data_IF_371390268043
#
_entry.id   IF_371390268043
#
_cell.length_a   1.000
_cell.length_b   1.000
_cell.length_c   1.000
_cell.angle_alpha   90.00
_cell.angle_beta   90.00
_cell.angle_gamma   90.00
#
_symmetry.space_group_name_H-M   'P 1'
#
loop_
_entity.id
_entity.type
_entity.pdbx_description
1 polymer ?
#
# COMPACT_ATOMS: atom_id res chain seq x y z
N UNK A 1 -18.91 -10.47 -9.54
CA UNK A 1 -17.60 -10.10 -10.58
C UNK A 1 -17.26 -8.74 -11.20
N UNK A 2 -17.73 -7.97 -10.13
CA UNK A 2 -17.39 -6.25 -10.80
C UNK A 2 -17.06 -5.37 -10.01
N UNK A 3 -16.21 -5.54 -8.72
CA UNK A 3 -15.67 -4.68 -7.84
C UNK A 3 -14.26 -4.09 -8.82
N UNK A 4 -13.25 -5.20 -9.09
CA UNK A 4 -12.42 -5.52 -9.08
C UNK A 4 -12.22 -4.22 -10.43
N UNK A 5 -12.86 -3.72 -11.33
CA UNK A 5 -13.16 -2.41 -11.87
C UNK A 5 -12.98 -1.45 -11.84
N UNK A 6 -13.94 -1.00 -11.12
CA UNK A 6 -14.62 0.14 -10.42
C UNK A 6 -13.58 0.73 -9.40
N UNK A 7 -12.65 -0.41 -8.70
CA UNK A 7 -11.70 0.45 -7.64
C UNK A 7 -10.48 0.94 -8.01
N UNK A 8 -10.03 0.18 -9.58
CA UNK A 8 -9.24 0.01 -10.26
C UNK A 8 -9.54 1.41 -10.98
N UNK A 9 -10.70 1.91 -11.43
CA UNK A 9 -10.64 3.65 -11.71
C UNK A 9 -10.64 4.40 -11.19
N UNK A 10 -11.50 4.23 -9.47
CA UNK A 10 -11.04 5.01 -8.28
C UNK A 10 -9.61 5.61 -8.01
N UNK A 11 -8.82 4.50 -8.11
CA UNK A 11 -7.64 4.65 -7.79
C UNK A 11 -7.16 5.33 -9.36
N UNK A 12 -6.81 5.30 -10.66
CA UNK A 12 -6.63 5.41 -11.63
C UNK A 12 -7.23 6.78 -12.21
N UNK A 13 -8.73 7.39 -11.66
CA UNK A 13 -8.96 8.91 -11.73
C UNK A 13 -8.86 9.96 -10.66
N UNK A 14 -7.66 9.28 -9.54
CA UNK A 14 -7.05 9.85 -8.82
C UNK A 14 -5.55 10.33 -8.48
N UNK A 15 -5.28 9.16 -9.59
CA UNK A 15 -3.71 9.36 -10.16
C UNK A 15 -3.46 10.18 -11.29
N UNK A 16 -4.26 11.25 -11.29
CA UNK A 16 -4.04 12.20 -12.06
C UNK A 16 -2.78 13.57 -11.70
N UNK A 17 -2.37 13.16 -11.23
CA UNK A 17 -1.01 13.87 -10.51
C UNK A 17 -0.11 13.21 -11.37
N UNK A 18 0.93 14.99 -11.44
CA UNK A 18 2.18 14.53 -11.77
C UNK A 18 3.47 13.07 -12.16
N UNK A 19 3.14 12.86 -13.99
CA UNK A 19 3.95 11.48 -13.88
C UNK A 19 4.93 10.78 -13.22
N UNK A 20 5.70 12.12 -13.10
CA UNK A 20 7.51 11.76 -12.46
C UNK A 20 7.21 11.19 -11.14
N UNK A 21 6.07 11.20 -10.62
CA UNK A 21 6.47 10.78 -8.77
C UNK A 21 5.98 9.22 -8.27
N UNK A 22 5.44 8.61 -10.03
CA UNK A 22 4.51 7.17 -9.53
C UNK A 22 4.94 6.57 -10.56
N UNK A 23 5.36 4.82 -10.10
CA UNK A 23 5.43 3.92 -11.05
C UNK A 23 3.80 2.99 -11.37
N UNK A 24 3.99 2.75 -12.31
CA UNK A 24 2.76 1.44 -12.21
C UNK A 24 2.89 0.20 -11.05
N UNK A 25 2.29 0.04 -10.19
CA UNK A 25 1.56 -1.27 -9.37
C UNK A 25 1.79 -1.81 -9.75
N UNK A 26 2.63 -3.08 -9.31
CA UNK A 26 2.61 -4.68 -9.46
C UNK A 26 1.29 -5.07 -9.47
N UNK A 27 0.57 -5.10 -8.54
CA UNK A 27 -0.75 -5.66 -8.13
C UNK A 27 -1.72 -4.77 -7.82
N UNK A 28 -2.52 -4.80 -7.20
CA UNK A 28 -3.73 -4.36 -6.10
C UNK A 28 -3.69 -5.08 -4.65
N UNK A 29 -3.94 -4.75 -3.61
CA UNK A 29 -4.34 -5.85 -2.60
C UNK A 29 -5.41 -5.33 -1.39
N UNK A 30 -6.46 -5.84 -1.55
CA UNK A 30 -7.36 -5.05 -0.18
C UNK A 30 -7.19 -6.13 1.35
N UNK A 31 -6.90 -4.86 2.11
CA UNK A 31 -6.62 -5.39 3.68
C UNK A 31 -7.59 -5.20 4.23
N UNK A 32 -8.11 -5.83 5.55
CA UNK A 32 -9.26 -5.98 6.04
C UNK A 32 -8.57 -4.73 7.43
N UNK A 33 -9.46 -4.14 7.69
CA UNK A 33 -9.11 -3.51 9.27
C UNK A 33 -9.79 -4.26 10.05
N UNK A 34 -9.70 -4.23 11.46
CA UNK A 34 -10.44 -4.64 12.68
C UNK A 34 -11.67 -4.49 12.63
N UNK A 35 -11.85 -3.43 12.23
CA UNK A 35 -13.33 -3.00 12.03
C UNK A 35 -14.27 -3.48 11.20
N UNK A 36 -13.74 -3.98 10.17
CA UNK A 36 -14.13 -5.44 8.96
C UNK A 36 -13.93 -4.56 7.37
N UNK A 37 -13.93 -2.70 7.50
CA UNK A 37 -13.85 -2.13 6.34
C UNK A 37 -12.43 -2.42 5.72
N UNK A 38 -12.72 -2.61 4.12
CA UNK A 38 -11.63 -2.64 3.04
C UNK A 38 -10.72 -1.67 2.97
N UNK A 39 -9.32 -1.80 2.89
CA UNK A 39 -8.89 -0.83 2.54
C UNK A 39 -7.85 -1.16 1.08
N UNK A 40 -8.39 -0.85 -0.15
CA UNK A 40 -7.51 -0.83 -1.62
C UNK A 40 -6.16 0.05 -1.41
N UNK A 41 -4.88 -1.02 -1.47
CA UNK A 41 -3.66 -0.80 -1.61
C UNK A 41 -3.32 -1.35 -2.60
N UNK A 42 -2.17 -0.12 -3.54
CA UNK A 42 -1.19 -0.45 -4.77
C UNK A 42 0.02 -0.80 -4.22
N UNK A 43 1.02 -2.32 -4.50
CA UNK A 43 1.60 -2.98 -4.33
C UNK A 43 2.92 -2.83 -5.56
N UNK A 44 3.99 -2.46 -4.63
CA UNK A 44 5.04 -2.56 -5.41
C UNK A 44 6.08 -3.56 -4.52
N UNK A 45 7.10 -3.43 -5.20
CA UNK A 45 8.31 -4.27 -4.82
C UNK A 45 9.26 -3.07 -4.06
N UNK A 46 10.05 -2.93 -3.11
CA UNK A 46 10.96 -1.95 -2.33
C UNK A 46 11.60 -0.91 -3.06
N UNK A 47 12.05 -1.81 -4.89
CA UNK A 47 12.98 -1.11 -5.82
C UNK A 47 12.28 -0.13 -5.82
N UNK A 48 10.65 -0.44 -7.08
CA UNK A 48 10.04 0.09 -7.75
C UNK A 48 9.51 0.91 -6.77
N UNK A 49 9.40 0.90 -5.37
CA UNK A 49 8.48 1.66 -4.75
C UNK A 49 8.39 3.58 -4.83
N UNK A 50 7.23 3.97 -5.04
CA UNK A 50 7.05 5.07 -6.07
C UNK A 50 7.54 6.34 -4.62
N UNK A 51 7.99 7.79 -5.49
CA UNK A 51 7.34 8.76 -4.39
C UNK A 51 6.56 9.17 -3.93
N UNK A 52 5.61 8.29 -3.23
CA UNK A 52 4.33 8.27 -2.58
C UNK A 52 4.35 10.27 -1.86
N UNK A 53 3.50 10.35 -1.56
CA UNK A 53 3.10 11.84 -0.95
C UNK A 53 2.59 11.19 0.43
N UNK A 54 1.73 11.90 1.15
CA UNK A 54 0.52 11.51 2.31
C UNK A 54 0.31 10.35 2.32
N UNK A 55 0.47 9.17 2.52
CA UNK A 55 0.00 7.83 2.09
C UNK A 55 -0.08 6.90 3.41
N UNK A 56 -1.10 5.72 3.92
CA UNK A 56 -0.29 4.59 4.30
C UNK A 56 0.16 3.81 3.66
N UNK A 57 0.76 2.75 4.76
CA UNK A 57 1.34 2.02 4.15
C UNK A 57 1.77 0.62 5.12
N UNK A 58 1.66 -0.61 4.31
CA UNK A 58 1.93 -2.07 4.91
C UNK A 58 3.10 -2.39 4.67
N UNK A 59 3.98 -2.57 5.22
CA UNK A 59 5.15 -3.20 5.09
C UNK A 59 5.11 -4.74 4.87
N UNK A 60 4.99 -5.42 3.75
CA UNK A 60 4.65 -7.21 3.87
C UNK A 60 5.96 -7.84 3.89
N UNK A 61 5.89 -9.18 3.85
CA UNK A 61 7.31 -10.21 3.10
C UNK A 61 5.85 -10.82 2.72
N UNK A 62 6.07 -11.26 1.55
CA UNK A 62 5.72 -12.41 0.13
C UNK A 62 6.64 -13.46 0.22
N UNK A 63 5.53 -14.49 1.17
CA UNK A 63 7.09 -15.69 0.69
C UNK A 63 6.59 -16.33 -1.06
N UNK A 64 7.41 -17.38 -1.13
CA UNK A 64 7.64 -18.17 -2.40
C UNK A 64 6.77 -18.98 -2.94
N UNK A 65 5.58 -18.87 -2.09
CA UNK A 65 4.08 -19.57 -2.39
C UNK A 65 2.96 -19.06 -2.35
N UNK A 66 3.89 -17.65 -2.14
CA UNK A 66 2.37 -16.13 -2.72
C UNK A 66 1.63 -15.90 -1.17
N UNK A 67 2.04 -16.83 -0.40
CA UNK A 67 1.88 -15.94 1.06
C UNK A 67 2.03 -14.70 1.55
N UNK A 68 1.42 -13.29 1.73
CA UNK A 68 1.53 -12.40 2.08
C UNK A 68 1.33 -12.43 3.73
N UNK A 69 2.58 -11.74 4.59
CA UNK A 69 2.72 -11.85 6.39
C UNK A 69 3.00 -10.32 6.28
N UNK A 70 2.36 -9.49 7.16
CA UNK A 70 2.44 -8.30 7.59
C UNK A 70 3.52 -8.52 8.63
N UNK A 71 4.43 -6.89 8.37
CA UNK A 71 5.48 -7.14 8.95
C UNK A 71 5.22 -5.73 9.72
N UNK A 72 4.67 -4.41 9.10
CA UNK A 72 4.36 -3.26 10.10
C UNK A 72 3.01 -2.34 9.13
N UNK A 73 2.06 -2.12 9.94
CA UNK A 73 1.60 -1.09 9.17
C UNK A 73 2.16 0.43 9.61
N UNK A 74 1.86 1.37 8.92
CA UNK A 74 2.21 2.97 9.34
C UNK A 74 1.71 3.94 8.14
N UNK A 75 2.43 4.82 8.19
CA UNK A 75 1.56 6.24 7.61
C UNK A 75 2.77 7.26 7.45
N UNK A 76 2.83 8.17 6.14
CA UNK A 76 3.92 8.82 5.72
C UNK A 76 3.64 9.81 7.18
N UNK A 77 4.49 10.66 7.28
CA UNK A 77 4.64 11.71 8.31
C UNK A 77 5.40 12.93 7.48
N UNK A 78 6.48 12.75 6.73
CA UNK A 78 7.18 14.05 6.33
C UNK A 78 6.61 14.71 4.96
N UNK A 79 6.39 16.18 4.78
CA UNK A 79 6.53 16.81 3.58
C UNK A 79 7.11 16.11 2.57
N UNK A 80 8.31 15.72 2.01
CA UNK A 80 9.46 15.64 1.15
C UNK A 80 8.58 14.37 1.07
N UNK A 81 8.55 13.50 -0.06
CA UNK A 81 8.13 12.66 -0.90
C UNK A 81 9.14 11.14 -0.40
N UNK A 82 10.62 11.93 -1.24
CA UNK A 82 11.77 11.30 -0.98
C UNK A 82 12.35 10.83 0.44
N UNK A 83 12.04 11.34 1.37
CA UNK A 83 12.39 11.20 2.83
C UNK A 83 11.42 9.75 3.23
N UNK A 84 10.17 10.24 3.07
CA UNK A 84 8.87 9.34 3.17
C UNK A 84 9.51 7.70 2.53
N UNK A 85 9.66 7.92 1.37
CA UNK A 85 10.59 6.26 0.51
C UNK A 85 11.94 5.88 1.54
N UNK A 86 12.56 7.09 1.97
CA UNK A 86 14.03 6.16 1.80
C UNK A 86 13.58 5.61 3.56
N UNK A 87 12.63 6.10 4.20
CA UNK A 87 12.00 5.21 5.57
C UNK A 87 11.38 3.88 5.55
N UNK A 88 10.67 4.13 4.26
CA UNK A 88 9.73 2.62 4.30
C UNK A 88 10.73 2.05 3.73
N UNK A 89 11.57 2.11 3.11
CA UNK A 89 12.83 1.19 2.37
C UNK A 89 13.82 0.87 3.80
N UNK A 90 14.29 1.68 4.55
CA UNK A 90 15.23 1.37 5.33
C UNK A 90 14.43 0.72 6.77
N UNK A 91 13.00 1.38 6.83
CA UNK A 91 12.06 0.00 7.64
C UNK A 91 11.80 -1.19 7.11
N UNK A 92 11.89 -1.64 6.15
CA UNK A 92 11.31 -2.71 5.23
C UNK A 92 12.94 -3.10 5.15
N UNK A 93 13.62 -3.34 5.23
CA UNK A 93 15.08 -3.50 4.77
C UNK A 93 15.25 -4.43 6.22
N UNK A 94 15.09 -3.16 7.62
CA UNK A 94 15.32 -3.61 8.94
C UNK A 94 14.50 -5.01 9.49
N UNK A 95 13.06 -4.93 8.52
CA UNK A 95 12.22 -6.32 9.23
C UNK A 95 12.38 -7.47 7.95
N UNK A 96 12.82 -7.47 7.09
CA UNK A 96 13.22 -8.23 6.29
C UNK A 96 11.70 -8.36 5.03
N UNK A 97 11.15 -7.09 4.65
CA UNK A 97 10.10 -6.74 4.34
C UNK A 97 10.63 -6.98 2.59
N UNK A 98 9.94 -7.13 1.65
CA UNK A 98 10.12 -7.13 0.23
C UNK A 98 9.23 -6.44 -0.66
N UNK A 99 8.05 -5.60 0.00
CA UNK A 99 6.98 -5.16 -0.42
C UNK A 99 6.67 -4.37 0.56
N UNK A 100 5.56 -3.36 -0.13
CA UNK A 100 5.39 -2.09 0.13
C UNK A 100 4.21 -2.14 -0.31
N UNK A 101 2.80 -2.30 0.43
CA UNK A 101 1.94 -2.00 -0.02
C UNK A 101 1.35 -0.34 0.28
N UNK A 102 0.75 0.39 -0.47
CA UNK A 102 0.12 1.61 -0.26
C UNK A 102 -1.01 2.15 -0.35
N UNK A 103 -1.71 2.55 0.62
CA UNK A 103 -3.02 3.13 0.47
C UNK A 103 -2.87 4.84 0.22
N UNK A 104 -3.45 4.92 -0.45
CA UNK A 104 -3.57 6.80 -1.07
C UNK A 104 -4.87 7.32 -1.23
N UNK A 105 -6.16 6.96 -0.55
CA UNK A 105 -7.45 7.28 -0.27
C UNK A 105 -7.64 8.03 0.62
N UNK A 106 -7.43 8.09 1.96
CA UNK A 106 -7.20 8.96 2.76
C UNK A 106 -6.83 10.07 2.50
N UNK A 107 -8.04 11.20 2.47
CA UNK A 107 -7.84 12.65 2.45
C UNK A 107 -6.87 13.41 3.21
N UNK A 108 -7.27 13.14 4.56
CA UNK A 108 -6.88 13.57 6.06
C UNK A 108 -5.60 12.88 7.09
N UNK A 109 -4.80 13.51 7.41
CA UNK A 109 -4.13 12.74 8.71
C UNK A 109 -5.00 12.15 9.72
N UNK A 110 -5.50 12.79 9.94
CA UNK A 110 -6.95 11.98 11.09
C UNK A 110 -7.00 11.00 10.85
N UNK A 111 -7.53 10.80 9.30
CA UNK A 111 -8.25 9.17 8.14
C UNK A 111 -6.95 8.24 8.05
N UNK A 112 -5.96 8.68 7.82
CA UNK A 112 -4.49 8.12 8.00
C UNK A 112 -4.19 7.26 9.02
N UNK A 113 -4.47 8.38 10.29
CA UNK A 113 -3.99 7.98 11.80
C UNK A 113 -5.41 6.40 11.84
N UNK A 114 -6.87 6.62 11.33
CA UNK A 114 -7.61 5.57 12.03
C UNK A 114 -7.04 4.59 11.12
N UNK A 115 -7.08 5.22 9.96
CA UNK A 115 -6.39 3.31 9.05
C UNK A 115 -5.50 3.11 9.71
N UNK A 116 -4.56 3.58 9.85
CA UNK A 116 -3.25 2.44 10.30
C UNK A 116 -4.11 1.62 11.83
N UNK A 117 -4.65 2.61 12.51
CA UNK A 117 -4.82 2.03 13.59
C UNK A 117 -6.13 0.75 13.64
N UNK A 118 -6.77 0.56 12.41
CA UNK A 118 -7.77 -0.19 12.06
C UNK A 118 -6.83 -1.69 11.22
N UNK A 119 -5.66 -1.42 10.55
CA UNK A 119 -5.32 -2.40 9.81
C UNK A 119 -4.42 -3.26 11.20
N UNK A 120 -3.58 -2.50 11.49
CA UNK A 120 -2.75 -2.41 12.97
C UNK A 120 -3.26 -3.43 13.79
N UNK A 121 -4.73 -3.19 14.38
CA UNK A 121 -5.62 -3.99 14.98
C UNK A 121 -6.15 -5.58 14.73
N UNK A 122 -6.28 -5.18 13.43
CA UNK A 122 -6.32 -6.93 12.71
C UNK A 122 -5.37 -8.27 13.43
N UNK A 123 -5.93 -8.87 13.90
CA UNK A 123 -5.61 -10.12 13.72
C UNK A 123 -4.48 -11.08 13.03
N UNK A 124 -3.42 -11.17 12.41
CA UNK A 124 -2.39 -11.27 11.68
C UNK A 124 -2.81 -12.06 10.57
N UNK A 125 -3.77 -11.86 9.72
CA UNK A 125 -4.69 -12.61 8.54
C UNK A 125 -3.88 -11.95 7.16
N UNK A 126 -4.20 -13.06 7.07
CA UNK A 126 -3.17 -13.11 4.96
C UNK A 126 -4.60 -12.17 4.35
N UNK A 127 -4.10 -10.67 3.31
CA UNK A 127 -4.89 -10.33 2.85
C UNK A 127 -5.27 -11.14 1.53
N UNK A 128 -5.96 -10.08 0.27
CA UNK A 128 -6.17 -11.14 -0.59
C UNK A 128 -5.74 -10.17 -1.54
N UNK A 129 -5.30 -10.71 -2.52
CA UNK A 129 -4.04 -10.03 -3.64
C UNK A 129 -4.73 -10.56 -4.86
N UNK A 130 -4.93 -9.22 -5.60
CA UNK A 130 -5.34 -9.23 -6.91
C UNK A 130 -3.77 -8.80 -8.35
N UNK A 131 -3.30 -9.39 -9.42
CA UNK A 131 -2.30 -9.11 -9.84
C UNK A 131 -3.08 -8.43 -10.72
N UNK A 132 -2.18 -7.61 -11.16
CA UNK A 132 -2.75 -6.36 -12.47
C UNK A 132 -1.60 -6.97 -13.70
N UNK A 133 -2.22 -7.26 -14.55
CA UNK A 133 -1.90 -7.73 -15.85
C UNK A 133 -1.19 -6.57 -16.40
N UNK A 134 0.47 -6.92 -16.54
CA UNK A 134 1.28 -5.85 -17.48
C UNK A 134 0.87 -6.10 -18.79
N UNK A 135 0.60 -5.15 -19.65
CA UNK A 135 0.32 -5.09 -20.84
C UNK A 135 2.02 -4.32 -21.69
N UNK A 136 2.53 -5.54 -22.07
CA UNK A 136 4.00 -5.35 -22.85
C UNK A 136 3.84 -4.51 -23.75
#
# INVERSE_FOLDING_TARGET
>A
MSTSSQATAQISNRLEMRPALWSEPARLADWAGASGKQYQHLVYGLIECPLAPKANYVLTRRDADGRTTILKVGRTSHDAPTLNRAQMRHEAALLGANEVHLHVLAKTEAERILIEFDIAATPLASGNVATIATRH
#
